data_IF_156649747991
#
_entry.id   IF_156649747991
#
_cell.length_a   1.000
_cell.length_b   1.000
_cell.length_c   1.000
_cell.angle_alpha   90.00
_cell.angle_beta   90.00
_cell.angle_gamma   90.00
#
_symmetry.space_group_name_H-M   'P 1'
#
loop_
_entity.id
_entity.type
_entity.pdbx_description
1 polymer ?
#
# COMPACT_ATOMS: atom_id res chain seq x y z
N UNK A 1 -44.10 -34.74 -58.12
CA UNK A 1 -43.19 -34.49 -57.74
C UNK A 1 -42.35 -34.04 -59.01
N UNK A 2 -41.64 -32.66 -58.17
CA UNK A 2 -40.55 -31.46 -59.06
C UNK A 2 -40.73 -30.47 -59.54
N UNK A 3 -40.33 -29.18 -58.67
CA UNK A 3 -40.08 -28.41 -59.88
C UNK A 3 -40.89 -26.49 -60.06
N UNK A 4 -39.73 -25.76 -59.82
CA UNK A 4 -39.73 -24.57 -60.38
C UNK A 4 -40.76 -23.19 -59.64
N UNK A 5 -39.68 -22.02 -59.01
CA UNK A 5 -39.25 -21.33 -59.54
C UNK A 5 -40.03 -20.17 -60.41
N UNK A 6 -39.83 -18.98 -59.26
CA UNK A 6 -39.78 -17.25 -59.79
C UNK A 6 -40.43 -16.63 -60.85
N UNK A 7 -40.84 -15.02 -60.60
CA UNK A 7 -40.59 -14.57 -59.94
C UNK A 7 -41.76 -12.98 -60.12
N UNK A 8 -41.30 -12.08 -59.38
CA UNK A 8 -41.79 -10.72 -59.27
C UNK A 8 -41.92 -10.12 -60.57
N UNK A 9 -42.60 -9.09 -61.17
CA UNK A 9 -42.55 -7.77 -61.97
C UNK A 9 -43.81 -6.66 -61.47
N UNK A 10 -43.37 -5.40 -61.47
CA UNK A 10 -42.37 -4.52 -61.87
C UNK A 10 -43.67 -3.57 -62.21
N UNK A 11 -43.40 -2.02 -62.19
CA UNK A 11 -44.59 -1.36 -63.20
C UNK A 11 -44.38 0.44 -62.43
N UNK A 12 -43.81 1.26 -62.87
CA UNK A 12 -43.44 2.65 -63.00
C UNK A 12 -44.67 3.72 -62.83
N UNK A 13 -44.58 4.21 -61.94
CA UNK A 13 -44.64 5.94 -61.67
C UNK A 13 -45.28 6.51 -63.18
N UNK A 14 -46.38 7.08 -63.15
CA UNK A 14 -46.70 8.21 -64.29
C UNK A 14 -47.29 9.75 -63.56
N UNK A 15 -46.51 10.78 -63.98
CA UNK A 15 -46.91 12.18 -63.46
C UNK A 15 -48.19 12.91 -63.83
N UNK A 16 -49.02 13.46 -63.22
CA UNK A 16 -49.82 14.55 -63.51
C UNK A 16 -50.18 15.82 -62.39
N UNK A 17 -49.66 16.58 -62.66
CA UNK A 17 -49.49 18.03 -61.45
C UNK A 17 -51.00 18.54 -61.38
N UNK A 18 -50.34 19.59 -60.40
CA UNK A 18 -51.48 21.02 -60.07
C UNK A 18 -52.88 20.57 -59.53
N UNK A 19 -52.78 20.65 -58.06
CA UNK A 19 -53.87 22.06 -57.75
C UNK A 19 -53.68 22.62 -56.54
N UNK A 20 -53.60 23.64 -56.12
CA UNK A 20 -53.46 24.55 -54.77
C UNK A 20 -53.95 24.48 -54.01
N UNK A 21 -52.74 25.25 -52.83
CA UNK A 21 -53.49 25.93 -51.95
C UNK A 21 -54.28 25.81 -51.06
N UNK A 22 -54.19 24.43 -49.83
CA UNK A 22 -55.34 24.61 -48.56
C UNK A 22 -54.14 24.78 -47.61
N UNK A 23 -54.53 26.40 -46.94
CA UNK A 23 -54.53 26.64 -45.57
C UNK A 23 -54.75 25.97 -44.75
N UNK A 24 -53.43 25.20 -44.49
CA UNK A 24 -53.64 24.40 -42.96
C UNK A 24 -54.05 25.06 -41.47
N UNK A 25 -55.16 24.89 -40.84
CA UNK A 25 -55.39 25.28 -40.04
C UNK A 25 -54.94 24.51 -38.54
N UNK A 26 -53.98 25.42 -38.49
CA UNK A 26 -52.84 24.69 -37.25
C UNK A 26 -53.96 24.63 -35.70
N UNK A 27 -54.17 23.21 -35.93
CA UNK A 27 -54.85 23.02 -34.70
C UNK A 27 -54.34 23.43 -33.28
N UNK A 28 -54.90 23.84 -32.29
CA UNK A 28 -54.30 24.92 -31.33
C UNK A 28 -54.08 23.50 -30.07
N UNK A 29 -54.28 22.39 -30.03
CA UNK A 29 -53.86 20.99 -29.87
C UNK A 29 -51.82 20.44 -30.46
N UNK A 30 -52.13 20.86 -31.70
CA UNK A 30 -50.70 20.62 -32.50
C UNK A 30 -50.00 22.07 -31.86
N UNK A 31 -49.96 23.19 -31.51
CA UNK A 31 -49.42 24.34 -31.08
C UNK A 31 -49.16 23.56 -29.50
N UNK A 32 -49.97 23.03 -28.76
CA UNK A 32 -49.82 22.66 -27.31
C UNK A 32 -48.54 21.52 -27.44
N UNK A 33 -48.81 20.59 -28.25
CA UNK A 33 -47.93 19.72 -28.30
C UNK A 33 -46.52 20.01 -28.55
N UNK A 34 -46.23 20.77 -29.57
CA UNK A 34 -44.96 21.55 -30.22
C UNK A 34 -44.62 22.31 -28.95
N UNK A 35 -45.49 23.34 -28.30
CA UNK A 35 -45.15 24.44 -26.88
C UNK A 35 -44.26 22.86 -25.78
N UNK A 36 -45.18 22.05 -25.70
CA UNK A 36 -44.95 21.08 -24.65
C UNK A 36 -43.25 20.34 -24.90
N UNK A 37 -43.34 19.71 -26.55
CA UNK A 37 -42.25 19.55 -26.76
C UNK A 37 -41.07 20.24 -26.62
N UNK A 38 -41.18 21.14 -26.97
CA UNK A 38 -40.39 22.52 -26.90
C UNK A 38 -39.94 22.83 -25.62
N UNK A 39 -40.65 22.53 -24.25
CA UNK A 39 -40.19 23.05 -22.77
C UNK A 39 -39.47 21.88 -22.51
N UNK A 40 -40.02 21.00 -23.03
CA UNK A 40 -39.47 19.62 -22.31
C UNK A 40 -37.14 19.71 -23.04
N UNK A 41 -37.47 20.28 -24.12
CA UNK A 41 -35.99 19.74 -25.13
C UNK A 41 -35.52 21.27 -24.27
N UNK A 42 -36.03 22.57 -24.12
CA UNK A 42 -35.55 23.82 -23.03
C UNK A 42 -35.16 23.19 -21.82
N UNK A 43 -35.77 22.58 -21.01
CA UNK A 43 -35.29 22.06 -19.59
C UNK A 43 -34.51 20.90 -19.73
N UNK A 44 -34.61 19.96 -20.50
CA UNK A 44 -33.00 19.17 -21.23
C UNK A 44 -31.61 19.68 -21.39
N UNK A 45 -32.07 20.85 -22.37
CA UNK A 45 -31.06 21.68 -22.60
C UNK A 45 -30.15 22.59 -21.62
N UNK A 46 -31.27 23.14 -20.84
CA UNK A 46 -30.53 23.55 -19.21
C UNK A 46 -29.97 22.61 -18.38
N UNK A 47 -30.72 21.64 -17.96
CA UNK A 47 -30.51 20.07 -17.04
C UNK A 47 -28.64 20.09 -17.92
N UNK A 48 -28.61 19.77 -18.69
CA UNK A 48 -27.28 19.56 -19.72
C UNK A 48 -26.18 20.75 -20.22
N UNK A 49 -26.66 21.94 -20.00
CA UNK A 49 -25.76 22.94 -19.36
C UNK A 49 -25.28 23.28 -18.37
N UNK A 50 -26.21 22.73 -17.32
CA UNK A 50 -26.23 23.33 -15.59
C UNK A 50 -25.10 22.22 -15.31
N UNK A 51 -25.42 20.50 -15.87
CA UNK A 51 -24.15 19.45 -15.85
C UNK A 51 -22.90 19.42 -16.48
N UNK A 52 -22.92 20.56 -17.65
CA UNK A 52 -21.52 20.91 -18.08
C UNK A 52 -20.70 22.74 -18.17
N UNK A 53 -22.24 23.13 -16.89
CA UNK A 53 -21.64 24.68 -16.86
C UNK A 53 -21.15 24.23 -15.37
N UNK A 54 -20.60 23.41 -14.76
CA UNK A 54 -20.71 23.28 -13.62
C UNK A 54 -19.43 22.76 -12.89
N UNK A 55 -18.52 22.18 -14.04
CA UNK A 55 -17.24 21.42 -13.46
C UNK A 55 -16.14 21.47 -14.82
N UNK A 56 -15.39 22.85 -14.24
CA UNK A 56 -14.03 22.46 -15.01
C UNK A 56 -13.25 21.36 -15.07
N UNK A 57 -13.79 20.18 -15.60
CA UNK A 57 -12.44 18.87 -16.08
C UNK A 57 -11.53 19.26 -16.94
N UNK A 58 -10.70 20.03 -16.08
CA UNK A 58 -9.14 20.39 -16.80
C UNK A 58 -8.10 19.10 -16.53
N UNK A 59 -9.02 17.99 -17.04
CA UNK A 59 -8.21 16.90 -16.61
C UNK A 59 -8.20 16.02 -17.57
N UNK A 60 -8.58 16.24 -18.99
CA UNK A 60 -8.61 15.78 -20.70
C UNK A 60 -7.75 16.72 -21.08
N UNK A 61 -6.81 17.06 -21.01
CA UNK A 61 -5.21 17.04 -22.11
C UNK A 61 -4.36 15.88 -21.73
N UNK A 62 -4.26 15.25 -22.18
CA UNK A 62 -2.66 13.72 -21.99
C UNK A 62 -1.92 15.05 -21.86
N UNK A 63 -0.84 14.95 -21.24
CA UNK A 63 0.70 14.95 -21.74
C UNK A 63 0.96 14.20 -22.36
N UNK A 64 2.01 14.16 -22.95
CA UNK A 64 2.35 13.00 -24.25
C UNK A 64 2.83 11.50 -23.90
N UNK A 65 1.91 9.90 -23.79
CA UNK A 65 2.28 8.96 -22.61
C UNK A 65 2.90 8.43 -23.63
N UNK A 66 3.50 8.60 -24.21
CA UNK A 66 4.22 7.37 -25.01
C UNK A 66 5.70 7.21 -24.84
N UNK A 67 5.56 6.62 -23.38
CA UNK A 67 6.82 5.62 -22.75
C UNK A 67 6.23 5.35 -21.31
N UNK A 68 5.49 4.27 -21.27
CA UNK A 68 5.08 3.51 -19.92
C UNK A 68 4.54 2.65 -19.80
N UNK A 69 5.38 1.18 -20.71
CA UNK A 69 5.07 0.19 -20.09
C UNK A 69 5.88 -0.58 -19.22
N UNK A 70 5.80 -0.37 -17.95
CA UNK A 70 5.41 -1.32 -16.67
C UNK A 70 5.03 -0.81 -15.42
N UNK A 71 3.88 -1.26 -15.30
CA UNK A 71 2.55 -0.94 -13.99
C UNK A 71 4.06 -1.84 -12.57
N UNK A 72 4.81 0.09 -12.32
CA UNK A 72 5.45 -0.66 -10.78
C UNK A 72 4.51 -0.38 -9.65
N UNK A 73 4.23 -1.75 -9.35
CA UNK A 73 3.50 -1.99 -8.12
C UNK A 73 4.59 -1.84 -6.90
N UNK A 74 5.68 -0.99 -6.96
CA UNK A 74 6.16 -0.27 -5.86
C UNK A 74 6.75 0.82 -6.18
N UNK A 75 6.65 2.00 -5.19
CA UNK A 75 7.01 3.40 -5.65
C UNK A 75 8.98 2.89 -6.05
N UNK A 76 9.45 3.83 -7.01
CA UNK A 76 10.49 3.51 -7.42
C UNK A 76 11.48 4.23 -6.53
N UNK A 77 12.37 3.67 -6.01
CA UNK A 77 13.37 4.02 -5.20
C UNK A 77 14.28 4.14 -6.12
N UNK A 78 13.88 5.74 -6.75
CA UNK A 78 15.15 6.30 -7.56
C UNK A 78 16.07 6.55 -6.76
N UNK A 79 17.25 5.71 -6.46
CA UNK A 79 18.69 6.06 -5.35
C UNK A 79 19.16 7.38 -6.26
N UNK A 80 19.27 7.89 -6.91
CA UNK A 80 19.83 8.94 -7.55
C UNK A 80 21.65 9.31 -6.63
N UNK A 81 22.48 8.34 -6.92
CA UNK A 81 23.87 8.67 -6.10
C UNK A 81 24.31 9.04 -7.55
N UNK A 82 25.62 9.77 -7.53
CA UNK A 82 26.31 10.43 -7.92
C UNK A 82 27.58 9.12 -7.67
N UNK A 83 28.14 8.23 -8.30
CA UNK A 83 29.11 7.75 -8.25
C UNK A 83 30.25 8.95 -8.53
N UNK A 84 30.83 9.28 -7.31
CA UNK A 84 32.18 9.80 -7.23
C UNK A 84 33.55 8.80 -7.20
N UNK A 85 34.74 9.32 -7.93
CA UNK A 85 35.41 8.21 -8.43
C UNK A 85 36.08 7.48 -7.61
N UNK A 86 36.68 6.41 -7.24
CA UNK A 86 37.52 5.82 -5.87
C UNK A 86 38.90 6.79 -5.77
N UNK A 87 39.23 6.95 -4.61
CA UNK A 87 40.59 7.36 -4.09
C UNK A 87 40.53 7.17 -2.75
N UNK A 88 40.18 6.52 -2.16
CA UNK A 88 40.00 6.18 -0.22
C UNK A 88 40.07 4.89 -0.29
N UNK A 89 41.48 4.73 1.19
CA UNK A 89 41.19 3.25 1.29
C UNK A 89 39.31 2.73 1.72
N UNK A 90 39.26 1.64 1.37
CA UNK A 90 38.44 0.67 1.81
C UNK A 90 37.57 1.31 3.28
N UNK A 91 36.09 2.31 3.14
CA UNK A 91 35.96 2.13 4.47
C UNK A 91 35.04 1.59 4.57
N UNK A 92 35.41 0.97 5.71
CA UNK A 92 35.01 -0.29 6.72
C UNK A 92 33.97 0.32 7.71
N UNK A 93 32.83 -0.34 7.71
CA UNK A 93 31.66 0.25 8.12
C UNK A 93 31.23 -0.34 9.32
N UNK A 94 31.53 -1.11 10.08
CA UNK A 94 31.75 -2.51 11.12
C UNK A 94 33.24 -2.86 11.39
N UNK A 95 33.65 -3.51 12.59
CA UNK A 95 34.18 -4.20 13.18
C UNK A 95 34.20 -5.41 12.98
N UNK A 96 33.54 -5.84 12.50
CA UNK A 96 33.34 -7.83 11.70
C UNK A 96 34.19 -8.14 10.70
N UNK A 97 34.76 -9.38 10.47
CA UNK A 97 35.22 -9.96 9.57
C UNK A 97 34.35 -9.16 7.26
N UNK A 98 33.36 -9.08 7.60
CA UNK A 98 32.79 -8.39 6.68
C UNK A 98 31.51 -7.92 6.88
N UNK A 99 31.40 -6.76 6.77
CA UNK A 99 30.25 -5.62 6.65
C UNK A 99 29.01 -5.54 5.80
N UNK A 100 28.03 -5.36 6.02
CA UNK A 100 26.65 -5.43 5.19
C UNK A 100 26.91 -4.17 4.41
N UNK A 101 27.37 -3.01 5.18
CA UNK A 101 27.29 -1.91 4.22
C UNK A 101 28.46 -1.38 3.25
N UNK A 102 29.58 -1.97 3.50
CA UNK A 102 30.97 -2.29 2.76
C UNK A 102 30.92 -1.84 1.31
N UNK A 103 31.06 -1.41 0.63
CA UNK A 103 30.93 -1.30 -1.21
C UNK A 103 31.86 -1.64 -1.54
N UNK A 104 31.63 -1.77 -3.05
CA UNK A 104 32.42 -2.68 -3.69
C UNK A 104 33.02 -4.27 -3.60
N UNK A 105 31.71 -5.03 -2.82
CA UNK A 105 31.50 -6.30 -3.11
C UNK A 105 31.11 -6.88 -4.09
N UNK A 106 29.23 -5.72 -4.88
CA UNK A 106 29.34 -6.14 -5.43
C UNK A 106 27.89 -5.33 -6.18
N UNK A 107 28.40 -4.80 -7.12
CA UNK A 107 27.59 -3.70 -7.38
C UNK A 107 26.05 -3.93 -7.83
N UNK A 108 25.42 -4.80 -8.02
CA UNK A 108 23.88 -5.27 -7.54
C UNK A 108 23.10 -5.19 -6.48
N UNK A 109 24.29 -4.75 -5.11
CA UNK A 109 23.94 -4.47 -3.58
C UNK A 109 23.93 -3.06 -3.75
N UNK A 110 25.58 -2.94 -4.42
CA UNK A 110 25.75 -1.28 -3.79
C UNK A 110 24.52 -0.27 -4.57
N UNK A 111 23.55 -0.82 -6.05
CA UNK A 111 22.98 -0.13 -6.68
C UNK A 111 21.67 -0.22 -5.95
N UNK A 112 21.23 -1.26 -4.83
CA UNK A 112 20.21 -1.39 -4.46
C UNK A 112 20.26 -1.34 -2.49
N UNK A 113 21.98 -1.07 -2.27
CA UNK A 113 21.54 -1.07 -0.47
C UNK A 113 21.72 0.89 -0.33
N UNK A 114 20.78 1.20 0.19
CA UNK A 114 20.99 2.56 0.88
C UNK A 114 20.58 2.52 2.64
N UNK A 115 22.20 2.91 3.07
CA UNK A 115 22.31 3.03 4.15
C UNK A 115 21.61 4.24 5.05
N UNK A 116 21.43 5.15 4.25
CA UNK A 116 20.21 6.65 5.26
C UNK A 116 18.78 5.69 5.41
N UNK A 117 18.18 4.91 4.09
CA UNK A 117 16.93 4.36 5.70
C UNK A 117 16.83 3.73 6.42
N UNK A 118 15.68 5.45 7.26
CA UNK A 118 15.47 4.38 8.75
C UNK A 118 14.36 3.49 8.56
N UNK A 119 14.80 2.48 9.25
CA UNK A 119 13.82 0.92 9.06
C UNK A 119 12.80 1.35 9.95
N UNK A 120 12.40 2.28 11.04
CA UNK A 120 11.50 2.73 11.84
C UNK A 120 10.91 3.93 11.68
N UNK A 121 9.46 4.02 11.90
CA UNK A 121 8.46 5.14 12.04
C UNK A 121 8.91 5.95 13.50
N UNK A 122 9.20 6.89 13.27
CA UNK A 122 9.41 8.25 15.02
C UNK A 122 9.01 9.22 14.79
N UNK A 123 9.07 10.11 15.23
CA UNK A 123 8.58 11.39 15.67
C UNK A 123 9.20 12.14 14.04
N UNK A 124 10.17 11.67 14.01
CA UNK A 124 11.30 12.56 12.99
C UNK A 124 10.85 12.25 11.33
N UNK A 125 10.76 11.19 11.46
CA UNK A 125 9.98 10.67 9.63
C UNK A 125 8.46 10.35 9.99
N UNK A 126 7.79 11.41 10.99
CA UNK A 126 6.20 10.88 10.95
C UNK A 126 5.27 11.19 9.18
N UNK A 127 6.14 11.94 8.43
CA UNK A 127 5.30 12.28 7.59
C UNK A 127 6.17 11.67 6.36
N UNK A 128 5.42 10.80 5.54
CA UNK A 128 5.44 9.99 4.25
C UNK A 128 5.45 10.64 2.85
N UNK A 129 6.32 10.57 2.44
CA UNK A 129 5.95 11.16 0.57
C UNK A 129 4.81 10.45 0.29
N UNK A 130 3.63 11.59 -0.54
CA UNK A 130 2.55 11.20 -1.13
C UNK A 130 2.36 9.86 -1.74
N UNK A 131 3.10 9.55 -2.59
CA UNK A 131 3.51 8.56 -3.48
C UNK A 131 3.89 7.61 -2.39
N UNK A 132 4.67 7.35 -1.53
CA UNK A 132 4.67 6.14 -0.34
C UNK A 132 3.64 5.69 0.58
N UNK A 133 3.03 6.91 0.75
CA UNK A 133 1.62 7.04 1.74
C UNK A 133 0.27 5.91 0.70
N UNK A 134 0.41 6.62 -0.96
CA UNK A 134 -0.41 6.25 -1.46
C UNK A 134 -0.43 4.47 -1.98
N UNK A 135 1.03 4.30 -1.74
CA UNK A 135 0.89 3.08 -2.03
C UNK A 135 0.63 1.81 -0.70
N UNK A 136 0.91 2.67 0.06
CA UNK A 136 0.80 1.52 1.26
C UNK A 136 -1.13 1.42 1.60
N UNK A 137 -1.37 2.75 1.44
CA UNK A 137 -2.94 2.30 1.57
C UNK A 137 -3.50 1.41 0.72
N UNK A 138 -3.06 1.08 -0.11
CA UNK A 138 -3.41 0.18 -1.28
C UNK A 138 -3.62 -1.13 -1.23
N UNK A 139 -2.53 -1.35 -0.13
CA UNK A 139 -1.30 -2.49 0.42
C UNK A 139 -3.25 -3.33 0.91
N UNK A 140 -3.99 -2.90 1.95
CA UNK A 140 -4.84 -3.65 2.52
C UNK A 140 -5.80 -2.22 2.82
N UNK A 141 -6.71 -1.88 1.62
CA UNK A 141 -7.85 -0.85 1.76
C UNK A 141 -8.66 -0.78 2.39
N UNK A 142 -8.99 0.80 3.35
CA UNK A 142 -9.95 0.56 4.30
C UNK A 142 -10.85 1.34 3.79
N UNK A 143 -12.02 1.16 4.30
CA UNK A 143 -13.61 1.58 4.10
C UNK A 143 -13.45 3.01 5.06
N UNK A 144 -13.06 2.84 5.92
CA UNK A 144 -12.96 4.37 6.84
C UNK A 144 -11.52 5.02 6.75
N UNK A 145 -11.56 6.29 6.33
CA UNK A 145 -10.07 7.04 6.22
C UNK A 145 -10.14 7.58 7.65
N UNK A 146 -8.59 7.66 8.55
CA UNK A 146 -7.77 7.90 9.25
C UNK A 146 -6.92 9.10 8.88
N UNK A 147 -6.94 9.73 9.99
CA UNK A 147 -6.18 10.72 9.50
C UNK A 147 -4.75 10.31 10.37
N UNK A 148 -3.98 9.67 9.55
CA UNK A 148 -2.82 8.97 9.48
C UNK A 148 -1.70 9.77 10.46
N UNK A 149 -1.72 11.00 10.75
CA UNK A 149 -0.57 11.95 11.06
C UNK A 149 -0.85 12.09 12.52
N UNK A 150 -2.56 12.36 12.93
CA UNK A 150 -3.38 12.27 14.24
C UNK A 150 -3.15 10.69 15.18
N UNK A 151 -3.24 9.85 13.83
CA UNK A 151 -3.43 8.49 14.51
C UNK A 151 -1.75 8.43 14.97
N UNK A 152 -0.41 8.41 14.39
CA UNK A 152 0.50 8.47 14.51
C UNK A 152 1.17 9.30 15.95
N UNK A 153 0.79 10.73 16.20
CA UNK A 153 0.68 11.45 17.34
C UNK A 153 0.42 10.49 18.35
N UNK A 154 -0.87 10.15 18.49
CA UNK A 154 -1.49 9.86 19.62
C UNK A 154 -1.18 8.24 19.96
N UNK A 155 -0.52 7.64 18.75
CA UNK A 155 0.39 5.96 19.01
C UNK A 155 1.80 6.41 20.43
N UNK A 156 2.38 7.68 19.23
CA UNK A 156 3.49 8.08 19.87
C UNK A 156 3.42 8.51 21.41
N UNK A 157 2.37 8.78 21.97
CA UNK A 157 2.38 9.54 23.10
C UNK A 157 1.85 7.76 24.36
N UNK A 158 1.56 6.76 23.46
CA UNK A 158 1.97 5.42 24.36
C UNK A 158 2.85 4.34 24.49
N UNK A 159 3.70 5.00 23.10
CA UNK A 159 5.23 3.90 22.67
C UNK A 159 6.24 4.99 22.48
N UNK A 160 7.75 4.51 22.65
CA UNK A 160 8.66 5.34 22.12
C UNK A 160 8.24 5.68 20.44
N UNK A 161 8.30 7.14 19.98
CA UNK A 161 8.46 7.38 18.72
C UNK A 161 10.46 8.10 18.45
N UNK A 162 11.11 7.33 18.92
CA UNK A 162 12.32 7.69 18.59
C UNK A 162 12.80 5.91 18.18
N UNK A 163 14.24 6.39 17.18
CA UNK A 163 15.07 5.08 16.84
C UNK A 163 15.53 4.57 18.37
N UNK A 164 15.16 3.04 18.52
CA UNK A 164 15.65 2.15 19.30
C UNK A 164 17.69 2.01 18.72
N UNK A 165 17.74 2.23 17.32
CA UNK A 165 18.88 1.79 16.78
C UNK A 165 19.42 3.01 16.32
N UNK A 166 20.09 4.28 17.11
CA UNK A 166 20.25 5.48 16.94
C UNK A 166 22.03 4.94 16.24
N UNK A 167 22.90 6.00 16.10
CA UNK A 167 24.22 5.79 16.01
C UNK A 167 24.79 5.00 16.30
N UNK A 168 25.14 4.02 15.24
CA UNK A 168 25.42 2.76 15.71
C UNK A 168 26.89 2.90 15.93
N UNK A 169 27.67 2.21 16.49
CA UNK A 169 29.37 2.42 16.58
C UNK A 169 29.88 1.28 16.08
N UNK A 170 31.00 2.04 14.76
CA UNK A 170 31.39 1.30 13.89
C UNK A 170 32.95 0.38 14.35
N UNK A 171 32.96 0.74 15.58
CA UNK A 171 34.59 -0.42 16.14
C UNK A 171 33.48 -1.53 17.02
N UNK A 172 32.20 -1.75 16.84
CA UNK A 172 31.71 -2.91 17.06
C UNK A 172 31.02 -3.45 16.08
N UNK A 173 30.82 -5.04 16.08
CA UNK A 173 30.74 -6.27 15.67
C UNK A 173 29.67 -6.69 16.07
N UNK A 174 28.28 -6.48 15.63
CA UNK A 174 27.31 -6.50 15.32
C UNK A 174 26.48 -8.58 14.66
N UNK A 175 25.91 -9.17 15.27
CA UNK A 175 25.80 -10.62 14.73
C UNK A 175 24.44 -10.24 14.69
N UNK A 176 23.55 -10.66 13.91
CA UNK A 176 22.19 -11.07 13.99
C UNK A 176 21.66 -12.61 13.01
N UNK A 177 20.56 -13.06 14.18
CA UNK A 177 19.84 -13.99 13.23
C UNK A 177 18.65 -13.99 13.19
N UNK A 178 18.15 -14.12 12.17
CA UNK A 178 16.82 -14.02 11.44
C UNK A 178 16.50 -15.67 11.77
N UNK A 179 15.35 -15.53 12.27
CA UNK A 179 14.90 -16.97 12.37
C UNK A 179 13.54 -16.66 11.69
N UNK A 180 13.44 -17.84 10.96
CA UNK A 180 11.95 -17.57 9.81
C UNK A 180 11.20 -18.75 10.12
N UNK A 181 10.20 -19.17 10.04
CA UNK A 181 9.08 -20.64 10.08
C UNK A 181 9.24 -21.68 9.39
N UNK A 182 10.30 -22.19 8.70
CA UNK A 182 10.20 -22.98 7.76
C UNK A 182 10.54 -24.33 8.53
N UNK A 183 9.98 -25.49 7.97
CA UNK A 183 9.49 -26.53 8.81
C UNK A 183 11.50 -27.46 8.61
N UNK A 184 12.09 -26.80 8.30
CA UNK A 184 13.62 -27.35 7.36
C UNK A 184 14.08 -27.33 8.74
N UNK A 185 13.79 -26.20 9.87
CA UNK A 185 14.27 -26.00 10.79
C UNK A 185 14.62 -27.19 12.41
N UNK A 186 13.32 -28.43 11.80
CA UNK A 186 13.42 -29.42 12.31
C UNK A 186 14.17 -30.48 12.42
N UNK A 187 14.97 -30.84 13.39
CA UNK A 187 16.30 -31.70 13.43
C UNK A 187 17.42 -31.19 13.11
N UNK A 188 17.48 -30.10 12.54
CA UNK A 188 18.64 -29.25 12.25
C UNK A 188 19.61 -28.93 13.58
N UNK A 189 19.72 -28.82 14.41
CA UNK A 189 20.47 -28.41 15.52
C UNK A 189 21.00 -27.41 15.40
N UNK A 190 20.41 -26.10 15.09
CA UNK A 190 21.11 -24.52 14.63
C UNK A 190 20.70 -23.99 16.11
N UNK A 191 20.23 -24.21 17.00
CA UNK A 191 19.76 -23.34 18.50
C UNK A 191 20.73 -23.17 19.20
N UNK A 192 21.97 -24.00 19.25
CA UNK A 192 23.36 -22.90 20.00
C UNK A 192 23.99 -22.11 19.26
N UNK A 193 24.07 -22.03 17.58
CA UNK A 193 24.88 -21.21 16.85
C UNK A 193 23.77 -19.84 16.88
N UNK A 194 22.35 -20.29 16.88
CA UNK A 194 21.09 -19.22 16.31
C UNK A 194 21.45 -18.01 17.93
N UNK A 195 21.46 -18.82 19.28
CA UNK A 195 21.32 -17.66 20.25
C UNK A 195 22.85 -17.78 20.97
N UNK A 196 24.11 -17.89 19.73
CA UNK A 196 25.47 -17.30 19.98
C UNK A 196 25.43 -15.99 19.49
N UNK A 197 24.18 -15.85 18.96
CA UNK A 197 24.34 -13.77 18.08
C UNK A 197 23.52 -12.74 19.10
N UNK A 198 24.02 -11.79 19.00
CA UNK A 198 23.96 -10.10 19.87
C UNK A 198 22.68 -9.81 19.11
N UNK A 199 21.63 -10.08 18.01
CA UNK A 199 20.13 -10.11 18.34
C UNK A 199 19.62 -11.03 17.18
N UNK A 200 18.57 -11.58 17.94
CA UNK A 200 17.78 -12.58 17.43
C UNK A 200 16.32 -12.31 17.36
N UNK A 201 15.80 -12.41 15.62
CA UNK A 201 15.10 -11.70 15.13
C UNK A 201 14.00 -13.02 14.99
N UNK A 202 12.51 -12.85 15.25
CA UNK A 202 11.55 -13.88 14.80
C UNK A 202 10.45 -13.39 14.36
N UNK A 203 9.30 -13.94 13.98
CA UNK A 203 8.34 -13.30 12.96
C UNK A 203 7.30 -14.56 13.78
N UNK A 204 5.91 -13.74 13.49
CA UNK A 204 4.61 -14.45 14.03
C UNK A 204 4.40 -15.18 14.83
N UNK A 205 3.66 -16.62 14.70
CA UNK A 205 3.24 -16.78 16.18
C UNK A 205 4.41 -18.61 15.75
N UNK A 206 5.26 -18.11 15.43
CA UNK A 206 6.57 -19.65 15.71
C UNK A 206 7.09 -20.16 17.07
N UNK A 207 6.66 -20.79 17.94
CA UNK A 207 7.38 -21.74 19.12
C UNK A 207 8.95 -21.38 19.15
N UNK A 208 9.06 -21.29 19.98
CA UNK A 208 10.56 -21.72 20.33
C UNK A 208 10.97 -22.73 21.69
N UNK A 209 9.50 -22.93 22.61
CA UNK A 209 9.33 -23.70 23.68
C UNK A 209 9.21 -25.17 22.86
N UNK A 210 10.63 -26.15 22.99
CA UNK A 210 9.88 -27.53 22.64
C UNK A 210 10.70 -27.67 21.40
N UNK A 211 11.58 -26.54 20.95
CA UNK A 211 12.22 -26.95 19.33
C UNK A 211 13.90 -26.14 19.75
N UNK A 212 14.10 -25.87 21.43
CA UNK A 212 15.13 -25.02 21.35
C UNK A 212 16.33 -25.24 20.71
N UNK A 213 16.68 -26.94 20.93
CA UNK A 213 17.95 -27.71 20.09
C UNK A 213 18.32 -26.94 18.75
N UNK A 214 16.51 -27.14 17.87
CA UNK A 214 16.67 -26.12 16.86
C UNK A 214 16.72 -24.64 16.27
N UNK A 215 15.95 -24.52 16.75
CA UNK A 215 15.46 -22.56 16.46
C UNK A 215 16.05 -21.63 17.93
N UNK A 216 16.48 -22.20 18.57
CA UNK A 216 17.25 -21.13 20.02
C UNK A 216 16.11 -20.76 20.80
N UNK A 217 16.40 -20.56 21.83
CA UNK A 217 16.05 -20.44 23.28
C UNK A 217 15.75 -18.63 23.08
N UNK A 218 16.54 -18.27 22.54
CA UNK A 218 16.63 -16.58 22.72
C UNK A 218 15.48 -16.24 21.80
N UNK A 219 15.52 -14.80 22.09
CA UNK A 219 14.49 -13.83 21.02
C UNK A 219 14.98 -12.16 21.74
N UNK A 220 15.68 -11.43 20.86
CA UNK A 220 15.32 -10.20 20.77
C UNK A 220 14.41 -9.00 20.46
N UNK A 221 14.12 -9.15 19.61
CA UNK A 221 13.53 -8.58 18.58
C UNK A 221 12.14 -9.55 17.70
N UNK A 222 11.14 -9.67 18.44
CA UNK A 222 9.77 -10.04 17.50
C UNK A 222 8.89 -9.31 16.77
N UNK A 223 8.61 -9.83 15.29
CA UNK A 223 7.81 -9.05 14.41
C UNK A 223 6.81 -9.45 14.33
N UNK A 224 5.62 -8.49 14.43
CA UNK A 224 4.20 -9.18 14.87
C UNK A 224 3.78 -8.07 14.04
N UNK A 225 2.54 -8.40 13.32
CA UNK A 225 1.00 -7.79 13.05
C UNK A 225 0.16 -8.10 13.91
N UNK A 226 -1.44 -7.49 13.55
CA UNK A 226 -2.66 -7.47 14.58
C UNK A 226 -2.80 -9.01 14.37
N UNK A 227 -3.23 -9.77 13.56
CA UNK A 227 -3.49 -10.83 12.95
C UNK A 227 -2.61 -12.64 13.14
N UNK A 228 -1.35 -11.92 13.67
CA UNK A 228 -0.58 -12.49 14.07
C UNK A 228 0.51 -12.47 15.50
N UNK A 229 0.09 -11.32 16.16
CA UNK A 229 0.45 -11.29 17.20
C UNK A 229 0.01 -12.12 18.59
N UNK A 230 1.53 -12.73 19.06
CA UNK A 230 1.40 -13.42 20.55
C UNK A 230 2.06 -12.22 21.84
N UNK A 231 1.69 -12.92 22.88
CA UNK A 231 2.58 -12.07 23.92
C UNK A 231 3.77 -12.71 23.91
N UNK A 232 4.75 -11.62 24.53
CA UNK A 232 6.00 -11.27 24.42
C UNK A 232 7.06 -11.98 26.20
N UNK A 233 7.65 -12.23 25.96
CA UNK A 233 8.17 -12.48 27.40
C UNK A 233 9.34 -11.12 27.77
N UNK A 234 9.16 -10.51 28.76
CA UNK A 234 10.04 -9.28 29.21
C UNK A 234 11.53 -9.36 28.80
N UNK A 235 11.64 -8.15 28.10
CA UNK A 235 12.41 -7.36 27.77
C UNK A 235 12.71 -7.55 26.12
N UNK A 236 11.64 -8.57 25.67
CA UNK A 236 11.84 -8.79 23.76
C UNK A 236 11.49 -7.55 23.34
N UNK A 237 11.84 -6.83 22.37
CA UNK A 237 11.27 -5.85 21.44
C UNK A 237 10.61 -5.99 20.76
N UNK A 238 9.43 -5.61 20.65
CA UNK A 238 7.71 -6.03 19.67
C UNK A 238 8.16 -5.18 18.47
N UNK A 239 8.70 -5.39 17.26
CA UNK A 239 8.37 -4.71 16.16
C UNK A 239 7.35 -4.48 15.20
N UNK A 240 6.59 -3.98 15.41
CA UNK A 240 4.73 -3.79 14.93
C UNK A 240 5.51 -3.84 13.44
N UNK A 241 4.81 -4.41 12.51
CA UNK A 241 4.82 -4.24 10.87
C UNK A 241 3.31 -3.80 10.12
N UNK A 242 2.70 -2.86 10.42
CA UNK A 242 1.21 -1.91 9.79
C UNK A 242 1.39 -2.25 8.32
N UNK A 243 -0.03 -3.35 8.12
CA UNK A 243 0.19 -2.84 6.84
C UNK A 243 -1.48 -2.25 6.29
N UNK A 244 -2.15 -1.79 7.19
CA UNK A 244 -3.36 -0.58 7.60
C UNK A 244 -3.03 0.48 8.49
N UNK A 245 -3.98 1.81 8.57
CA UNK A 245 -4.24 2.23 9.08
C UNK A 245 -4.61 1.53 10.97
N UNK A 246 -5.65 0.92 10.27
CA UNK A 246 -6.15 0.16 11.97
C UNK A 246 -5.15 -0.93 12.75
N UNK A 247 -3.96 -1.11 11.85
CA UNK A 247 -3.23 -1.61 12.79
C UNK A 247 -2.16 -0.73 14.29
N UNK A 248 -2.09 -0.01 13.64
CA UNK A 248 -1.79 1.62 14.13
C UNK A 248 -2.60 2.05 15.31
N UNK A 249 -3.98 1.83 15.53
CA UNK A 249 -4.88 1.84 16.18
C UNK A 249 -5.13 0.57 17.15
N UNK A 250 -5.27 -0.16 16.38
CA UNK A 250 -4.86 -1.36 16.90
C UNK A 250 -3.99 -1.73 18.47
N UNK A 251 -2.92 -1.47 17.99
CA UNK A 251 -1.43 -1.30 19.48
C UNK A 251 -1.91 -0.44 20.09
N UNK A 252 -2.35 0.65 19.98
CA UNK A 252 -3.04 1.95 21.16
C UNK A 252 -4.10 1.12 21.81
N UNK A 253 -4.86 0.74 21.04
CA UNK A 253 -5.47 -0.22 21.91
C UNK A 253 -5.44 -1.14 22.57
N UNK A 254 -4.76 -2.39 21.85
CA UNK A 254 -4.07 -3.41 22.48
C UNK A 254 -3.22 -3.17 24.01
N UNK A 255 -2.91 -2.03 24.19
CA UNK A 255 -1.72 -1.61 25.17
C UNK A 255 -2.68 -1.08 26.33
N UNK A 256 -3.47 -0.05 25.98
CA UNK A 256 -4.71 0.62 27.04
C UNK A 256 -5.79 0.10 27.08
N UNK A 257 -7.14 0.45 26.11
CA UNK A 257 -8.38 0.38 26.23
C UNK A 257 -9.07 -1.41 26.26
N UNK A 258 -8.15 -1.90 25.35
CA UNK A 258 -8.57 -2.94 24.41
C UNK A 258 -10.44 -3.61 24.07
N UNK A 259 -10.11 -2.54 22.80
CA UNK A 259 -11.84 -2.02 22.30
C UNK A 259 -11.47 -2.80 21.31
N UNK A 260 -10.41 -2.95 20.55
CA UNK A 260 -10.58 -3.30 18.80
C UNK A 260 -10.11 -5.02 19.50
N UNK A 261 -10.88 -5.60 18.72
CA UNK A 261 -10.88 -7.18 18.95
C UNK A 261 -10.98 -8.34 17.79
N UNK A 262 -11.27 -7.05 16.45
CA UNK A 262 -11.54 -7.78 15.43
C UNK A 262 -10.60 -6.78 13.96
N UNK A 263 -10.33 -7.12 13.13
CA UNK A 263 -9.46 -6.56 11.96
C UNK A 263 -10.83 -6.91 10.81
N UNK A 264 -10.24 -7.95 9.92
CA UNK A 264 -10.64 -8.36 8.76
C UNK A 264 -10.87 -10.19 9.64
N UNK A 265 -10.19 -10.40 10.68
CA UNK A 265 -9.70 -12.05 11.85
C UNK A 265 -9.89 -11.26 12.94
N UNK A 266 -10.41 -12.22 14.24
CA UNK A 266 -10.33 -11.97 15.43
C UNK A 266 -8.95 -11.42 15.88
N UNK A 267 -7.93 -10.45 16.54
CA UNK A 267 -6.72 -10.30 16.74
C UNK A 267 -7.24 -10.15 18.39
N UNK A 268 -5.88 -9.80 19.36
CA UNK A 268 -6.00 -10.15 20.54
C UNK A 268 -6.26 -8.56 20.97
N UNK A 269 -7.32 -8.88 21.77
CA UNK A 269 -7.49 -7.58 22.64
C UNK A 269 -6.25 -7.04 23.47
N UNK A 270 -5.81 -7.70 24.34
CA UNK A 270 -5.03 -7.31 25.44
C UNK A 270 -3.39 -7.84 24.27
N UNK A 271 -2.72 -7.28 24.81
CA UNK A 271 -1.03 -7.56 24.00
C UNK A 271 -0.55 -7.04 25.37
N UNK A 272 0.37 -8.41 26.07
CA UNK A 272 1.12 -7.88 27.25
C UNK A 272 2.90 -8.33 26.23
N UNK A 273 2.90 -6.56 26.39
CA UNK A 273 4.85 -6.71 25.72
C UNK A 273 5.05 -5.49 26.55
N UNK A 274 6.53 -5.45 26.32
CA UNK A 274 6.80 -4.54 27.17
C UNK A 274 6.65 -2.94 26.11
N UNK A 275 6.05 -2.11 27.10
CA UNK A 275 5.43 -0.87 25.97
C UNK A 275 7.08 0.03 25.63
N UNK A 276 8.16 0.05 26.34
CA UNK A 276 9.17 0.83 26.18
C UNK A 276 10.21 0.60 25.05
N UNK A 277 9.75 -1.14 24.97
CA UNK A 277 10.10 -1.59 23.51
C UNK A 277 9.54 -1.86 22.10
N UNK A 278 8.31 -1.21 22.39
CA UNK A 278 7.89 -1.36 21.33
C UNK A 278 8.45 -0.59 19.81
N UNK A 279 8.58 -0.88 18.79
CA UNK A 279 9.04 -0.07 17.64
C UNK A 279 7.82 0.00 15.99
N UNK A 280 7.59 0.52 15.40
CA UNK A 280 7.26 0.66 14.42
C UNK A 280 8.12 0.47 13.06
N UNK A 281 7.75 -0.54 12.07
CA UNK A 281 8.69 -1.11 11.13
C UNK A 281 7.93 0.19 10.09
#
# INVERSE_FOLDING_TARGET
MSGGVVPVGGGSIAGGGAEKGGKVRCSRRLWFLLGTVALVFLTSLFLSMSLRGGVSFNYLEPPGWEESRRVKLVPSYMGTHRLSPPETPLQKTCACSRCVGDPGVSDWFDENYDPDISPVWTRDNIQLPPDVYYWWVMLQPQFKPHNIQQVLLRLFQVIPGRSPYGSWDPGRCLRCAVVGNSGNLRGAGYGSAIDGHDYIMRINLAPTVGYEDDAGSRTTHHFMYPESAKNLAANVSFVLVPFKTLDLVWITSALSTGQIRFTYAPVKQFLRVDKDKVSLL
#
